data_IF_748534694068
#
_entry.id   IF_748534694068
#
_cell.length_a   1.000
_cell.length_b   1.000
_cell.length_c   1.000
_cell.angle_alpha   90.00
_cell.angle_beta   90.00
_cell.angle_gamma   90.00
#
_symmetry.space_group_name_H-M   'P 1'
#
loop_
_entity.id
_entity.type
_entity.pdbx_description
1 polymer ?
#
# COMPACT_ATOMS: atom_id res chain seq x y z
N UNK A 1 0.50 -32.69 11.20
CA UNK A 1 2.04 -32.71 11.91
C UNK A 1 2.78 -31.58 11.84
N UNK A 2 3.00 -31.24 11.09
CA UNK A 2 4.01 -29.94 10.98
C UNK A 2 4.02 -29.21 11.91
N UNK A 3 2.51 -28.35 11.69
CA UNK A 3 1.96 -27.37 13.08
C UNK A 3 2.56 -27.55 14.27
N UNK A 4 2.94 -28.76 15.31
CA UNK A 4 3.61 -29.34 15.96
C UNK A 4 4.89 -28.98 16.51
N UNK A 5 5.74 -29.20 15.26
CA UNK A 5 7.22 -29.06 15.05
C UNK A 5 7.66 -27.74 15.10
N UNK A 6 6.46 -27.02 14.57
CA UNK A 6 6.77 -25.63 14.70
C UNK A 6 6.30 -24.50 16.28
N UNK A 7 5.45 -25.19 16.90
CA UNK A 7 5.33 -24.91 18.26
C UNK A 7 6.44 -25.00 19.04
N UNK A 8 7.00 -26.46 19.06
CA UNK A 8 7.82 -27.07 19.88
C UNK A 8 9.58 -26.18 19.76
N UNK A 9 9.95 -25.24 18.28
CA UNK A 9 11.30 -24.99 17.95
C UNK A 9 10.93 -23.60 17.90
N UNK A 10 9.40 -22.59 18.09
CA UNK A 10 9.35 -21.46 18.72
C UNK A 10 9.75 -21.57 20.19
N UNK A 11 9.55 -22.51 21.04
CA UNK A 11 9.72 -22.06 22.29
C UNK A 11 11.16 -22.34 22.36
N UNK A 12 12.23 -23.26 22.42
CA UNK A 12 13.45 -23.04 22.21
C UNK A 12 14.52 -22.11 21.15
N UNK A 13 13.81 -21.27 20.42
CA UNK A 13 14.41 -20.53 19.72
C UNK A 13 13.53 -19.12 18.85
N UNK A 14 14.07 -18.24 19.39
CA UNK A 14 13.25 -17.05 18.75
C UNK A 14 13.44 -17.04 17.32
N UNK A 15 14.24 -17.30 16.57
CA UNK A 15 14.96 -16.88 15.14
C UNK A 15 13.75 -17.62 14.28
N UNK A 16 12.69 -19.03 15.02
CA UNK A 16 11.87 -20.01 14.56
C UNK A 16 10.34 -18.88 14.37
N UNK A 17 10.24 -18.33 15.38
CA UNK A 17 8.97 -17.55 15.13
C UNK A 17 9.24 -16.34 14.46
N UNK A 18 10.11 -15.56 14.53
CA UNK A 18 10.82 -14.71 13.34
C UNK A 18 10.03 -15.05 11.76
N UNK A 19 11.19 -16.20 11.44
CA UNK A 19 10.73 -16.68 10.25
C UNK A 19 9.25 -17.24 10.14
N UNK A 20 8.81 -17.56 10.96
CA UNK A 20 7.25 -17.59 10.57
C UNK A 20 6.63 -16.46 10.62
N UNK A 21 6.51 -15.48 11.15
CA UNK A 21 5.96 -14.46 10.76
C UNK A 21 6.44 -13.71 9.74
N UNK A 22 7.61 -13.79 9.69
CA UNK A 22 8.10 -12.97 8.19
C UNK A 22 7.61 -13.87 7.08
N UNK A 23 7.04 -15.53 6.95
CA UNK A 23 6.55 -15.85 5.85
C UNK A 23 5.37 -15.68 5.82
N UNK A 24 4.31 -15.53 6.90
CA UNK A 24 2.56 -14.98 6.92
C UNK A 24 3.01 -13.90 6.24
N UNK A 25 3.99 -12.68 6.68
CA UNK A 25 3.44 -11.63 5.91
C UNK A 25 3.96 -12.14 4.37
N UNK A 26 4.63 -12.24 4.13
CA UNK A 26 4.55 -12.78 2.37
C UNK A 26 3.38 -13.46 2.12
N UNK A 27 2.93 -14.59 2.77
CA UNK A 27 1.65 -15.11 2.15
C UNK A 27 0.70 -14.19 2.09
N UNK A 28 0.41 -12.88 2.84
CA UNK A 28 -0.57 -12.38 3.07
C UNK A 28 -0.12 -10.59 1.88
N UNK A 29 0.59 -10.96 1.60
CA UNK A 29 1.72 -9.99 0.64
C UNK A 29 0.54 -10.36 -0.90
N UNK A 30 1.54 -11.48 -0.85
CA UNK A 30 0.66 -12.86 -2.43
C UNK A 30 -0.58 -12.48 -2.43
N UNK A 31 -1.80 -12.84 -1.41
CA UNK A 31 -2.89 -12.82 -1.36
C UNK A 31 -3.44 -11.69 -1.91
N UNK A 32 -3.10 -10.40 -0.70
CA UNK A 32 -3.59 -9.03 -1.02
C UNK A 32 -3.14 -8.36 -2.37
N UNK A 33 -2.03 -8.83 -2.94
CA UNK A 33 -1.84 -8.47 -4.58
C UNK A 33 -2.84 -9.09 -5.36
N UNK A 34 -2.67 -10.53 -5.33
CA UNK A 34 -3.96 -11.62 -6.48
C UNK A 34 -5.72 -11.06 -6.15
N UNK A 35 -5.88 -10.46 -4.82
CA UNK A 35 -7.28 -9.99 -4.40
C UNK A 35 -6.81 -8.62 -5.57
N UNK A 36 -5.73 -8.00 -5.06
CA UNK A 36 -6.23 -6.60 -6.46
C UNK A 36 -6.73 -6.87 -7.93
N UNK A 37 -5.52 -7.45 -7.98
CA UNK A 37 -5.63 -8.19 -9.92
C UNK A 37 -7.16 -8.48 -9.67
N UNK A 38 -7.28 -9.35 -8.98
CA UNK A 38 -8.84 -9.82 -9.70
C UNK A 38 -9.69 -8.98 -9.24
N UNK A 39 -9.49 -7.79 -7.93
CA UNK A 39 -10.78 -7.21 -8.45
C UNK A 39 -10.35 -5.95 -9.36
N UNK A 40 -9.55 -6.04 -10.23
CA UNK A 40 -9.04 -5.16 -11.25
C UNK A 40 -9.90 -5.69 -12.41
N UNK A 41 -9.71 -6.97 -12.77
CA UNK A 41 -10.58 -7.75 -13.64
C UNK A 41 -12.20 -7.69 -13.32
N UNK A 42 -12.26 -7.79 -12.00
CA UNK A 42 -14.07 -8.00 -12.36
C UNK A 42 -14.38 -6.11 -12.31
N UNK A 43 -13.54 -5.23 -11.76
CA UNK A 43 -14.40 -4.25 -11.99
C UNK A 43 -14.51 -3.71 -13.54
N UNK A 44 -13.59 -3.84 -14.13
CA UNK A 44 -13.32 -3.87 -15.47
C UNK A 44 -14.70 -4.68 -16.51
N UNK A 45 -14.71 -6.13 -16.12
CA UNK A 45 -16.09 -6.47 -16.30
C UNK A 45 -17.05 -6.32 -16.09
N UNK A 46 -17.74 -5.30 -15.14
CA UNK A 46 -18.97 -5.41 -14.22
C UNK A 46 -19.42 -4.08 -15.24
N UNK A 47 -18.04 -2.93 -14.98
CA UNK A 47 -18.65 -1.83 -14.52
C UNK A 47 -17.93 -1.13 -16.52
N UNK A 48 -17.06 -1.65 -17.09
CA UNK A 48 -16.66 -0.82 -18.25
C UNK A 48 -15.23 -0.07 -17.67
N UNK A 49 -15.17 -0.10 -16.49
CA UNK A 49 -14.24 0.54 -16.07
C UNK A 49 -12.80 0.80 -15.38
N UNK A 50 -11.67 1.20 -15.38
CA UNK A 50 -10.57 0.66 -14.65
C UNK A 50 -10.66 0.92 -13.06
N UNK A 51 -10.12 0.09 -12.56
CA UNK A 51 -9.58 0.23 -11.05
C UNK A 51 -8.60 1.07 -11.13
N UNK A 52 -8.64 2.25 -10.60
CA UNK A 52 -7.82 3.31 -9.81
C UNK A 52 -7.68 3.15 -8.31
N UNK A 53 -6.09 2.91 -8.21
CA UNK A 53 -5.93 2.62 -6.72
C UNK A 53 -5.01 4.28 -6.10
N UNK A 54 -5.54 4.90 -5.14
CA UNK A 54 -4.73 6.00 -4.46
C UNK A 54 -4.82 5.58 -3.12
N UNK A 55 -3.13 5.77 -2.93
CA UNK A 55 -1.96 5.31 -2.07
C UNK A 55 -1.42 6.57 -1.47
N UNK A 56 -1.15 6.42 0.16
CA UNK A 56 -0.32 7.04 0.89
C UNK A 56 0.61 6.23 1.64
N UNK A 57 1.35 5.12 1.29
CA UNK A 57 2.68 3.93 1.11
C UNK A 57 3.54 4.86 0.40
N UNK A 58 4.95 4.26 0.66
CA UNK A 58 5.56 4.61 0.28
C UNK A 58 6.12 3.97 -0.83
N UNK A 59 6.84 4.23 -1.85
CA UNK A 59 6.74 3.61 -3.20
C UNK A 59 8.14 3.96 -3.73
N UNK A 60 8.81 3.65 -5.03
CA UNK A 60 10.42 4.00 -5.36
C UNK A 60 10.96 5.57 -5.54
N UNK A 61 9.72 5.83 -5.73
CA UNK A 61 9.89 7.70 -5.71
C UNK A 61 10.06 8.38 -3.99
N UNK A 62 9.80 7.44 -2.78
CA UNK A 62 9.44 8.34 -1.92
C UNK A 62 10.90 8.11 -1.22
N UNK A 63 11.47 9.51 -1.04
CA UNK A 63 12.53 10.06 -0.34
C UNK A 63 12.88 9.92 1.36
N UNK A 64 11.88 9.97 1.59
CA UNK A 64 11.41 10.05 3.56
C UNK A 64 11.02 8.53 4.01
N UNK A 65 12.17 8.96 4.90
CA UNK A 65 11.61 7.65 6.22
C UNK A 65 9.81 7.37 6.60
N UNK A 66 9.27 6.78 6.20
CA UNK A 66 8.00 6.49 6.41
C UNK A 66 7.91 5.30 7.59
N UNK A 67 6.92 6.22 8.67
CA UNK A 67 7.06 6.09 9.80
C UNK A 67 5.99 4.85 9.48
N UNK A 68 5.81 3.68 9.57
CA UNK A 68 5.07 2.51 9.56
C UNK A 68 6.05 1.39 10.66
N UNK A 69 4.83 0.25 10.59
CA UNK A 69 5.05 -0.90 11.71
C UNK A 69 6.01 -1.95 10.82
N UNK A 70 4.98 -1.72 9.44
CA UNK A 70 6.21 -2.34 8.47
C UNK A 70 7.41 -1.78 8.01
N UNK A 71 8.23 -2.69 7.60
CA UNK A 71 9.23 -1.92 6.76
C UNK A 71 9.31 -1.37 5.55
N UNK A 72 9.49 -0.51 5.53
CA UNK A 72 9.91 0.66 4.07
C UNK A 72 10.36 -0.24 2.92
N UNK A 73 11.16 -0.90 2.99
CA UNK A 73 11.40 -1.86 1.40
C UNK A 73 10.27 -2.69 1.18
N UNK A 74 9.66 -3.26 2.05
CA UNK A 74 8.59 -4.22 2.31
C UNK A 74 7.30 -3.72 1.15
N UNK A 75 6.37 -2.24 1.89
CA UNK A 75 5.37 -1.81 1.80
C UNK A 75 5.87 -0.97 -0.31
N UNK A 76 7.54 -0.55 -0.61
CA UNK A 76 7.67 -0.05 -1.87
C UNK A 76 7.66 -1.63 -2.34
N UNK A 77 7.95 -2.60 -2.48
CA UNK A 77 8.07 -4.24 -3.21
C UNK A 77 6.61 -3.93 -3.06
N UNK A 78 5.34 -4.24 -2.13
CA UNK A 78 3.90 -4.28 -2.29
C UNK A 78 3.60 -3.28 -3.55
N UNK A 79 3.57 -1.81 -3.59
CA UNK A 79 3.32 -0.84 -4.68
C UNK A 79 3.60 -1.02 -6.04
N UNK A 80 5.23 -1.32 -5.89
CA UNK A 80 5.81 -1.92 -7.26
C UNK A 80 5.32 -3.02 -7.87
N UNK A 81 4.69 -4.34 -6.73
CA UNK A 81 4.08 -5.48 -7.33
C UNK A 81 2.57 -5.12 -8.48
N UNK A 82 1.67 -3.86 -7.50
CA UNK A 82 0.49 -3.42 -7.89
C UNK A 82 0.46 -2.73 -9.34
N UNK A 83 1.69 -2.07 -9.37
CA UNK A 83 2.31 -0.97 -10.48
C UNK A 83 2.24 -2.03 -12.01
N UNK A 84 3.07 -2.89 -11.70
CA UNK A 84 3.44 -4.23 -12.34
C UNK A 84 2.21 -5.05 -13.23
N UNK A 85 1.05 -4.43 -12.40
CA UNK A 85 0.01 -5.10 -12.64
C UNK A 85 -1.04 -4.39 -14.03
N UNK A 86 -0.43 -3.49 -13.70
CA UNK A 86 -1.02 -1.73 -14.91
C UNK A 86 -2.20 -1.54 -13.96
N UNK A 87 -2.29 -1.45 -13.17
CA UNK A 87 -3.41 -0.91 -12.32
C UNK A 87 -3.19 0.60 -11.98
N UNK A 88 -3.51 1.60 -13.03
CA UNK A 88 -3.23 3.36 -12.52
C UNK A 88 -3.00 3.61 -10.86
N UNK A 89 -2.25 4.45 -10.60
CA UNK A 89 -1.35 4.45 -9.82
C UNK A 89 -1.75 5.98 -9.28
N UNK A 90 -2.52 6.11 -7.77
CA UNK A 90 -2.21 7.80 -7.65
C UNK A 90 -1.05 7.76 -5.83
N UNK A 91 0.23 8.34 -6.16
CA UNK A 91 0.66 8.76 -4.17
C UNK A 91 -0.02 10.29 -4.32
N UNK A 92 -0.62 9.70 -2.69
CA UNK A 92 -0.86 11.07 -2.04
C UNK A 92 -0.11 12.01 -1.58
N UNK A 93 1.31 11.39 -1.28
CA UNK A 93 2.49 12.22 -1.12
C UNK A 93 3.12 13.09 -2.32
N UNK A 94 3.11 12.11 -3.66
CA UNK A 94 3.14 13.51 -4.74
C UNK A 94 2.65 14.14 -5.23
N UNK A 95 0.95 14.30 -4.58
CA UNK A 95 0.41 15.60 -3.83
C UNK A 95 0.51 16.31 -3.44
N UNK A 96 1.04 16.13 -2.37
CA UNK A 96 1.41 16.60 -1.05
C UNK A 96 2.61 16.91 -0.31
N UNK A 97 3.71 16.28 -1.13
CA UNK A 97 5.12 16.25 -0.68
C UNK A 97 5.77 18.05 -0.05
N UNK A 98 4.66 18.67 -0.69
CA UNK A 98 5.16 20.34 -1.04
C UNK A 98 4.52 21.06 0.17
N UNK A 99 3.70 20.53 0.77
CA UNK A 99 3.05 21.52 2.16
C UNK A 99 3.56 20.72 3.26
N UNK A 100 3.59 21.33 4.67
CA UNK A 100 3.65 21.05 6.03
C UNK A 100 2.55 20.29 6.26
N UNK A 101 2.77 19.23 7.09
CA UNK A 101 2.04 18.22 7.28
C UNK A 101 0.53 18.72 8.52
N UNK A 102 1.20 19.56 9.15
CA UNK A 102 0.20 20.91 9.94
C UNK A 102 -0.93 21.34 8.86
N UNK A 103 -0.63 21.83 7.47
CA UNK A 103 -1.62 22.61 6.52
C UNK A 103 -2.66 21.17 6.08
N UNK A 104 -2.06 19.87 6.09
CA UNK A 104 -2.44 18.78 5.52
C UNK A 104 -3.82 18.36 5.78
N UNK A 105 -3.88 17.94 7.18
CA UNK A 105 -4.36 17.14 8.02
C UNK A 105 -5.31 18.03 9.13
N UNK A 106 -6.40 17.37 9.69
CA UNK A 106 -7.14 17.99 10.88
C UNK A 106 -6.78 17.46 11.98
N UNK A 107 -6.45 18.79 12.69
CA UNK A 107 -5.99 18.66 14.15
C UNK A 107 -6.52 17.46 14.86
N UNK A 108 -5.16 16.60 15.53
CA UNK A 108 -5.78 15.93 16.53
C UNK A 108 -6.69 14.38 15.89
N UNK A 109 -7.24 14.50 14.62
CA UNK A 109 -7.90 13.51 13.49
C UNK A 109 -7.14 12.68 13.11
N UNK A 110 -6.14 13.17 12.37
CA UNK A 110 -5.30 12.25 11.27
C UNK A 110 -5.63 12.28 9.84
N UNK A 111 -7.19 12.70 9.77
CA UNK A 111 -7.68 12.37 8.22
C UNK A 111 -7.26 13.76 7.61
N UNK A 112 -7.28 13.82 5.99
CA UNK A 112 -6.82 14.74 5.54
C UNK A 112 -7.94 15.94 5.93
N UNK A 113 -7.43 16.88 5.58
CA UNK A 113 -8.84 18.03 4.97
C UNK A 113 -8.79 18.30 3.78
N UNK A 114 -9.83 19.08 4.09
CA UNK A 114 -10.50 19.74 2.64
C UNK A 114 -9.56 19.79 1.75
N UNK A 115 -8.52 20.63 1.94
CA UNK A 115 -7.62 21.17 1.16
C UNK A 115 -6.45 20.16 0.41
N UNK A 116 -5.89 19.22 1.39
CA UNK A 116 -5.41 18.12 0.96
C UNK A 116 -6.43 16.54 -0.13
N UNK A 117 -7.55 16.85 0.01
CA UNK A 117 -8.69 16.10 -0.58
C UNK A 117 -8.36 16.96 -1.81
N UNK A 118 -8.38 17.89 -1.78
CA UNK A 118 -8.52 18.98 -3.23
C UNK A 118 -7.05 18.50 -4.00
N UNK A 119 -6.00 18.60 -3.66
CA UNK A 119 -4.70 18.41 -4.39
C UNK A 119 -4.93 16.85 -4.83
N UNK A 120 -5.56 16.35 -3.95
CA UNK A 120 -5.36 14.30 -4.24
C UNK A 120 -6.50 14.33 -5.62
N UNK A 121 -7.66 15.16 -5.52
CA UNK A 121 -9.17 15.05 -6.59
C UNK A 121 -8.09 15.78 -7.82
N UNK A 122 -7.59 16.81 -7.61
CA UNK A 122 -6.79 17.29 -9.08
C UNK A 122 -5.61 16.12 -9.69
N UNK A 123 -4.93 15.51 -8.94
CA UNK A 123 -3.72 14.53 -9.09
C UNK A 123 -5.09 13.59 -10.10
N UNK A 124 -5.73 13.03 -9.29
CA UNK A 124 -6.73 11.88 -10.09
C UNK A 124 -7.20 12.67 -11.18
N UNK A 125 -7.85 13.70 -11.22
CA UNK A 125 -8.53 14.17 -12.64
C UNK A 125 -7.45 14.05 -13.59
N UNK A 126 -6.17 14.84 -13.42
CA UNK A 126 -4.67 14.72 -14.11
C UNK A 126 -4.58 13.29 -14.64
N UNK A 127 -4.76 12.21 -14.04
CA UNK A 127 -4.41 10.93 -14.02
C UNK A 127 -5.12 9.97 -14.94
N UNK A 128 -6.57 11.12 -14.65
CA UNK A 128 -7.76 10.52 -15.56
C UNK A 128 -8.17 10.67 -17.34
N UNK A 129 -7.18 12.01 -17.22
CA UNK A 129 -7.48 12.84 -18.17
C UNK A 129 -6.20 12.61 -19.28
N UNK A 130 -5.32 11.88 -18.98
CA UNK A 130 -4.17 10.79 -19.85
C UNK A 130 -4.42 9.86 -21.19
N UNK A 131 -4.48 10.68 -22.02
CA UNK A 131 -4.97 9.44 -22.99
C UNK A 131 -4.69 8.27 -23.30
#
# INVERSE_FOLDING_TARGET
PVAGLRYLLGEEFAFVDAIGQKQRQDEQVELFVALLARLQGQVRETFGAPLVVVYSWPDEQTQRAYGSKQSHELLVSIIGRIRRLGTPLLSVDSQTERFDVSQLLIPHDGHPNAFSNELIAEGLKKLLDRP
#
